data_IF_886020202919
#
_entry.id   IF_886020202919
#
_cell.length_a   1.000
_cell.length_b   1.000
_cell.length_c   1.000
_cell.angle_alpha   90.00
_cell.angle_beta   90.00
_cell.angle_gamma   90.00
#
_symmetry.space_group_name_H-M   'P 1'
#
loop_
_entity.id
_entity.type
_entity.pdbx_description
1 polymer ?
#
# COMPACT_ATOMS: atom_id res chain seq x y z
N UNK A 1 -24.55 -35.26 10.42
CA UNK A 1 -25.68 -34.60 9.50
C UNK A 1 -24.32 -32.92 8.82
N UNK A 2 -24.04 -33.20 7.39
CA UNK A 2 -23.21 -32.23 7.07
C UNK A 2 -24.54 -31.10 6.85
N UNK A 3 -23.49 -30.02 6.72
CA UNK A 3 -23.76 -29.17 5.95
C UNK A 3 -23.35 -29.00 4.88
N UNK A 4 -23.89 -28.62 3.84
CA UNK A 4 -23.47 -28.40 2.03
C UNK A 4 -22.85 -27.15 2.28
N UNK A 5 -22.09 -26.73 0.96
CA UNK A 5 -21.46 -26.13 0.83
C UNK A 5 -22.09 -24.40 0.12
N UNK A 6 -23.44 -24.64 0.42
CA UNK A 6 -24.88 -23.49 0.11
C UNK A 6 -24.90 -22.82 0.78
N UNK A 7 -24.65 -22.62 2.60
CA UNK A 7 -24.65 -21.77 3.32
C UNK A 7 -23.80 -21.30 3.66
N UNK A 8 -22.88 -20.88 2.92
CA UNK A 8 -21.82 -19.76 3.08
C UNK A 8 -21.73 -18.96 2.12
N UNK A 9 -22.27 -19.36 1.09
CA UNK A 9 -22.82 -18.15 -0.18
C UNK A 9 -24.11 -17.22 0.26
N UNK A 10 -25.18 -17.72 1.09
CA UNK A 10 -26.25 -16.84 1.72
C UNK A 10 -25.87 -15.65 2.26
N UNK A 11 -24.40 -15.60 3.12
CA UNK A 11 -24.41 -14.32 3.94
C UNK A 11 -23.76 -13.54 3.01
N UNK A 12 -23.11 -13.58 2.08
CA UNK A 12 -22.78 -12.19 1.30
C UNK A 12 -23.56 -11.41 0.84
N UNK A 13 -24.95 -12.32 0.18
CA UNK A 13 -25.81 -11.51 -0.40
C UNK A 13 -27.10 -10.32 0.28
N UNK A 14 -26.59 -10.07 1.16
CA UNK A 14 -27.91 -9.27 2.19
C UNK A 14 -27.02 -8.28 2.81
N UNK A 15 -26.21 -7.64 2.49
CA UNK A 15 -25.42 -6.47 2.41
C UNK A 15 -25.17 -5.32 1.22
N UNK A 16 -25.63 -5.54 0.14
CA UNK A 16 -25.64 -4.62 -0.93
C UNK A 16 -27.31 -4.07 -1.08
N UNK A 17 -27.57 -3.28 -0.38
CA UNK A 17 -28.22 -1.66 -0.37
C UNK A 17 -28.95 -0.93 0.54
N UNK A 18 -26.87 0.34 0.66
CA UNK A 18 -27.47 1.66 1.30
C UNK A 18 -26.50 1.90 0.49
N UNK A 19 -27.26 2.22 -0.53
CA UNK A 19 -26.75 4.02 -1.45
C UNK A 19 -27.25 5.42 -1.45
N UNK A 20 -26.50 6.38 -0.73
CA UNK A 20 -27.25 7.43 -1.08
C UNK A 20 -28.69 8.16 -0.12
N UNK A 21 -28.69 9.31 0.98
CA UNK A 21 -29.19 10.37 0.49
C UNK A 21 -28.36 11.10 1.79
N UNK A 22 -27.52 11.98 1.48
CA UNK A 22 -27.34 13.02 2.45
C UNK A 22 -27.60 14.69 1.43
N UNK A 23 -28.50 15.17 1.80
CA UNK A 23 -29.52 16.26 1.31
C UNK A 23 -28.28 17.15 1.53
N UNK A 24 -28.29 18.01 0.56
CA UNK A 24 -27.91 19.16 0.57
C UNK A 24 -29.00 20.11 1.25
N UNK A 25 -28.27 20.99 2.43
CA UNK A 25 -28.75 21.91 2.91
C UNK A 25 -27.73 22.69 3.60
N UNK A 26 -27.56 24.10 2.95
CA UNK A 26 -26.70 25.14 3.62
C UNK A 26 -27.29 25.83 4.71
N UNK A 27 -26.57 26.08 6.00
CA UNK A 27 -26.61 26.63 6.95
C UNK A 27 -25.50 26.91 7.32
N UNK A 28 -24.97 27.99 7.18
CA UNK A 28 -23.27 28.34 7.51
C UNK A 28 -23.38 28.75 9.20
N UNK A 29 -22.78 28.15 9.89
CA UNK A 29 -22.04 28.62 11.07
C UNK A 29 -20.57 27.84 11.56
N UNK A 30 -19.59 28.75 11.37
CA UNK A 30 -18.08 29.09 11.82
C UNK A 30 -17.71 28.13 13.02
N UNK A 31 -16.33 27.92 12.86
CA UNK A 31 -15.82 27.92 13.78
C UNK A 31 -14.83 26.33 14.38
N UNK A 32 -13.56 25.86 13.86
CA UNK A 32 -12.83 25.02 14.43
C UNK A 32 -11.96 23.70 14.19
N UNK A 33 -10.15 24.97 14.36
CA UNK A 33 -9.53 24.04 14.32
C UNK A 33 -8.90 22.89 13.05
N UNK A 34 -8.28 23.51 12.25
CA UNK A 34 -7.35 23.10 10.90
C UNK A 34 -6.09 23.06 11.70
N UNK A 35 -5.41 22.25 12.47
CA UNK A 35 -3.72 22.10 12.56
C UNK A 35 -3.25 21.66 11.00
N UNK A 36 -3.07 23.04 10.18
CA UNK A 36 -2.39 23.08 9.43
C UNK A 36 -1.08 23.28 9.23
N UNK A 37 -0.14 21.84 8.84
CA UNK A 37 1.24 22.16 8.88
C UNK A 37 1.79 23.00 8.36
N UNK A 38 3.21 23.94 9.23
CA UNK A 38 3.75 24.82 8.90
C UNK A 38 5.13 24.09 8.32
N UNK A 39 5.03 23.83 6.84
CA UNK A 39 6.25 23.44 6.58
C UNK A 39 7.18 24.57 5.96
N UNK A 40 7.99 25.29 7.25
CA UNK A 40 8.72 26.27 7.06
C UNK A 40 9.75 25.90 7.58
N UNK A 41 10.66 25.72 5.88
CA UNK A 41 12.30 25.09 6.52
C UNK A 41 12.76 24.38 5.10
N UNK A 42 12.74 24.99 3.39
CA UNK A 42 13.67 24.54 2.44
C UNK A 42 15.16 24.78 3.08
N UNK A 43 15.94 24.29 3.09
CA UNK A 43 16.58 23.93 2.64
C UNK A 43 17.18 23.64 1.32
N UNK A 44 18.37 23.41 0.19
CA UNK A 44 18.44 22.43 -1.09
C UNK A 44 19.29 21.62 -0.59
N UNK A 45 18.83 20.48 0.14
CA UNK A 45 19.34 19.02 -0.20
C UNK A 45 19.76 18.57 -1.38
N UNK A 46 20.54 19.23 -1.66
CA UNK A 46 20.80 18.70 -3.47
C UNK A 46 21.63 17.30 -3.30
N UNK A 47 21.49 16.47 -4.01
CA UNK A 47 22.14 14.90 -3.74
C UNK A 47 20.88 13.86 -4.26
N UNK A 48 20.90 14.03 -5.00
CA UNK A 48 20.23 12.24 -5.73
C UNK A 48 21.11 11.34 -6.06
N UNK A 49 21.38 10.01 -5.88
CA UNK A 49 22.50 9.61 -5.99
C UNK A 49 22.18 8.68 -7.70
N UNK A 50 22.71 9.25 -8.68
CA UNK A 50 23.16 8.22 -10.11
C UNK A 50 23.88 7.57 -9.58
N UNK A 51 23.99 5.97 -10.09
CA UNK A 51 23.95 4.65 -10.21
C UNK A 51 25.13 4.54 -9.25
N UNK A 52 26.04 5.44 -9.03
CA UNK A 52 27.70 5.12 -8.47
C UNK A 52 27.82 6.12 -7.65
N UNK A 53 27.20 7.36 -6.78
CA UNK A 53 27.17 8.06 -6.10
C UNK A 53 27.04 7.26 -4.33
N UNK A 54 27.52 7.08 -3.37
CA UNK A 54 27.61 6.61 -2.75
C UNK A 54 26.05 6.70 -1.51
N UNK A 55 25.35 6.22 -1.46
CA UNK A 55 23.80 5.84 -0.70
C UNK A 55 24.06 6.23 0.38
N UNK A 56 23.10 7.53 0.92
CA UNK A 56 23.41 7.61 2.51
C UNK A 56 22.50 6.29 3.15
N UNK A 57 23.87 6.18 4.29
CA UNK A 57 23.01 4.49 4.47
C UNK A 57 21.68 4.61 5.30
N UNK A 58 20.94 3.70 4.60
CA UNK A 58 19.64 3.44 4.97
C UNK A 58 19.57 2.71 6.31
N UNK A 59 19.57 3.81 7.15
CA UNK A 59 19.41 3.58 8.97
C UNK A 59 18.27 3.05 9.63
N UNK A 60 17.10 3.17 8.54
CA UNK A 60 16.17 1.90 8.89
C UNK A 60 16.33 0.71 8.43
N UNK A 61 17.66 0.23 8.10
CA UNK A 61 17.26 -0.89 7.06
C UNK A 61 16.61 -2.12 7.94
N UNK A 62 17.35 -2.26 9.38
CA UNK A 62 17.18 -3.37 10.09
C UNK A 62 15.60 -3.06 10.36
N UNK A 63 15.05 -2.06 10.70
CA UNK A 63 13.56 -2.29 11.16
C UNK A 63 13.00 -3.35 10.08
N UNK A 64 13.02 -3.27 8.55
CA UNK A 64 12.02 -3.89 8.23
C UNK A 64 13.24 -5.15 7.31
N UNK A 65 13.84 -5.91 8.07
CA UNK A 65 14.45 -7.09 7.62
C UNK A 65 13.74 -8.28 7.60
N UNK A 66 13.59 -8.77 6.56
CA UNK A 66 12.14 -9.31 6.12
C UNK A 66 12.54 -11.39 6.99
N UNK A 67 14.14 -11.31 7.14
CA UNK A 67 14.27 -12.41 7.95
C UNK A 67 13.96 -12.77 9.86
N UNK A 68 13.59 -11.21 10.33
CA UNK A 68 13.53 -11.16 11.51
C UNK A 68 11.86 -10.49 11.54
N UNK A 69 11.32 -11.18 13.19
CA UNK A 69 10.28 -10.35 13.38
C UNK A 69 10.83 -9.36 14.61
N UNK A 70 11.14 -7.87 14.67
CA UNK A 70 10.93 -7.13 15.66
C UNK A 70 10.29 -6.91 16.40
N UNK A 71 10.52 -6.51 17.91
CA UNK A 71 9.47 -6.95 18.84
C UNK A 71 9.41 -4.66 19.17
N UNK A 72 8.45 -4.47 18.81
CA UNK A 72 8.19 -2.93 19.20
C UNK A 72 7.10 -3.06 20.77
N UNK A 73 7.57 -1.92 21.79
CA UNK A 73 6.80 -1.46 22.96
C UNK A 73 6.17 -0.01 22.35
N UNK A 74 4.74 -0.51 22.52
CA UNK A 74 4.26 0.99 22.51
C UNK A 74 3.74 1.49 23.77
N UNK A 75 3.98 2.70 24.32
CA UNK A 75 3.28 3.46 25.78
C UNK A 75 2.59 4.34 25.74
N UNK A 76 1.49 4.08 26.06
CA UNK A 76 0.21 5.13 26.07
C UNK A 76 -0.20 5.33 26.95
N UNK A 77 0.15 6.69 27.46
CA UNK A 77 -0.66 7.65 28.91
C UNK A 77 -1.85 7.49 28.87
N UNK A 78 -2.41 7.27 29.91
CA UNK A 78 -3.91 6.91 30.50
C UNK A 78 -4.82 7.78 29.64
N UNK A 79 -4.59 9.33 29.52
CA UNK A 79 -5.54 10.10 28.69
C UNK A 79 -5.38 9.74 27.42
N UNK A 80 -4.01 9.20 26.80
CA UNK A 80 -4.00 9.19 24.91
C UNK A 80 -4.78 7.64 24.99
N UNK A 81 -5.21 7.06 25.80
CA UNK A 81 -5.56 5.75 25.89
C UNK A 81 -7.46 6.48 25.66
N UNK A 82 -7.68 7.11 26.25
CA UNK A 82 -8.89 7.99 26.42
C UNK A 82 -9.28 8.74 25.07
N UNK A 83 -8.44 9.50 24.40
CA UNK A 83 -8.39 10.47 23.87
C UNK A 83 -8.78 9.54 22.35
N UNK A 84 -7.74 8.64 22.32
CA UNK A 84 -7.99 7.09 20.80
C UNK A 84 -9.46 6.51 21.16
N UNK A 85 -9.80 6.56 22.34
CA UNK A 85 -11.25 5.76 22.18
C UNK A 85 -12.24 6.67 21.71
N UNK A 86 -12.45 8.27 22.13
CA UNK A 86 -13.17 9.08 21.78
C UNK A 86 -12.87 9.85 19.97
N UNK A 87 -11.69 10.16 19.93
CA UNK A 87 -11.50 10.47 18.16
C UNK A 87 -10.21 9.46 17.68
N UNK A 88 -10.33 8.47 17.23
CA UNK A 88 -9.23 7.23 17.11
C UNK A 88 -8.20 7.68 15.63
N UNK A 89 -9.00 8.94 15.33
CA UNK A 89 -7.75 9.11 13.96
C UNK A 89 -6.69 10.54 14.00
N UNK A 90 -7.32 11.04 15.42
CA UNK A 90 -5.91 11.94 15.61
C UNK A 90 -4.72 11.72 16.58
N UNK A 91 -3.71 12.28 16.45
CA UNK A 91 -2.91 11.97 17.26
C UNK A 91 -2.71 12.48 18.65
N UNK A 92 -2.35 11.65 19.27
CA UNK A 92 -2.06 11.66 20.98
C UNK A 92 -0.37 10.83 21.11
N UNK A 93 0.34 12.12 22.23
CA UNK A 93 1.25 11.18 22.33
C UNK A 93 1.63 9.80 22.63
N UNK A 94 2.61 9.37 22.96
CA UNK A 94 2.94 8.01 23.36
C UNK A 94 4.48 8.26 23.63
N UNK A 95 5.19 6.68 23.57
CA UNK A 95 6.34 6.62 23.69
C UNK A 95 6.27 5.09 23.03
N UNK A 96 7.42 4.74 21.76
CA UNK A 96 7.93 3.68 21.33
C UNK A 96 9.08 3.38 21.98
N UNK A 97 8.97 2.12 22.04
CA UNK A 97 10.78 1.70 22.01
C UNK A 97 11.02 0.40 21.64
N UNK A 98 12.29 -0.02 21.11
CA UNK A 98 12.58 -0.81 20.39
C UNK A 98 14.14 -1.26 21.03
N UNK A 99 14.08 -2.47 21.23
CA UNK A 99 15.18 -2.78 21.86
C UNK A 99 15.87 -2.01 23.31
N UNK A 100 16.81 -1.48 23.70
CA UNK A 100 16.82 -0.42 24.66
C UNK A 100 16.56 1.07 24.35
N UNK A 101 16.34 1.37 22.83
CA UNK A 101 15.99 2.33 22.53
C UNK A 101 14.70 3.10 22.42
N UNK A 102 14.83 4.27 22.88
CA UNK A 102 13.46 4.75 24.06
C UNK A 102 12.91 6.21 23.11
N UNK A 103 11.87 6.59 22.17
CA UNK A 103 11.42 7.40 21.50
C UNK A 103 10.06 7.92 21.95
N UNK A 104 10.33 8.95 23.14
CA UNK A 104 9.56 9.62 24.05
C UNK A 104 8.70 11.11 22.93
N UNK A 105 7.12 11.20 23.48
CA UNK A 105 6.53 12.01 23.07
C UNK A 105 6.08 11.93 21.38
N UNK A 106 6.21 11.14 21.04
CA UNK A 106 5.88 10.43 19.22
C UNK A 106 4.07 10.60 19.26
N UNK A 107 3.94 10.90 18.02
CA UNK A 107 2.74 10.39 17.75
C UNK A 107 1.82 9.40 17.61
N UNK A 108 0.67 8.78 17.93
CA UNK A 108 0.17 7.52 17.65
C UNK A 108 -1.22 8.32 17.06
N UNK A 109 -1.89 6.96 16.48
CA UNK A 109 -2.83 7.42 15.96
C UNK A 109 -3.99 5.82 15.36
N UNK A 110 -4.88 5.57 15.37
CA UNK A 110 -5.41 4.66 15.02
C UNK A 110 -5.74 4.34 13.64
N UNK A 111 -5.55 4.00 12.65
CA UNK A 111 -6.08 3.75 10.93
C UNK A 111 -6.91 2.80 10.57
N UNK A 112 -7.31 2.71 9.51
CA UNK A 112 -8.09 1.57 8.59
C UNK A 112 -9.49 2.46 7.99
N UNK A 113 -10.21 2.25 7.31
CA UNK A 113 -11.70 2.12 6.98
C UNK A 113 -11.98 0.89 7.04
N UNK A 114 -12.16 -0.01 6.20
CA UNK A 114 -13.32 -1.52 6.58
C UNK A 114 -12.47 -1.98 7.32
N UNK A 115 -10.77 -2.00 7.37
CA UNK A 115 -9.88 -2.80 8.45
C UNK A 115 -9.94 -2.17 9.89
N UNK A 116 -10.47 -0.82 9.69
CA UNK A 116 -10.40 -0.50 11.06
C UNK A 116 -11.29 -1.28 12.41
N UNK A 117 -10.31 -1.08 13.90
CA UNK A 117 -10.52 -1.71 14.95
C UNK A 117 -10.11 -0.95 16.16
N UNK A 118 -11.10 -0.78 16.72
CA UNK A 118 -10.94 0.43 18.51
C UNK A 118 -10.04 -0.57 18.99
N UNK A 119 -9.02 0.45 20.10
CA UNK A 119 -8.34 0.25 20.56
C UNK A 119 -8.13 -1.18 21.56
N UNK A 120 -9.48 -1.68 21.77
CA UNK A 120 -9.64 -2.63 23.07
C UNK A 120 -9.86 -3.91 21.71
N UNK A 121 -10.06 -3.73 20.46
CA UNK A 121 -9.62 -4.84 19.74
C UNK A 121 -8.14 -4.91 18.46
N UNK A 122 -7.89 -5.26 17.54
CA UNK A 122 -6.89 -5.67 17.19
C UNK A 122 -6.49 -4.02 16.19
N UNK A 123 -6.48 -2.79 16.99
CA UNK A 123 -6.26 -2.02 15.96
C UNK A 123 -4.85 -1.48 15.16
N UNK A 124 -4.74 -1.28 13.55
CA UNK A 124 -3.81 -0.67 13.24
C UNK A 124 -3.40 0.60 13.60
N UNK A 125 -2.30 1.10 13.80
CA UNK A 125 -1.52 2.03 14.19
C UNK A 125 0.19 2.92 12.90
N UNK A 126 -0.68 4.69 13.09
CA UNK A 126 0.28 4.96 12.83
C UNK A 126 1.13 5.46 13.43
N UNK A 127 2.31 5.71 13.06
CA UNK A 127 3.21 6.17 14.46
C UNK A 127 4.07 7.57 13.97
N UNK A 128 3.68 9.08 13.98
CA UNK A 128 4.70 10.01 13.51
C UNK A 128 5.57 10.32 14.85
N UNK A 129 7.14 10.89 14.43
CA UNK A 129 7.64 10.76 15.22
C UNK A 129 8.08 12.46 15.70
N UNK A 130 7.56 13.12 14.41
CA UNK A 130 7.98 14.51 14.93
C UNK A 130 6.30 15.29 14.75
N UNK A 131 5.43 14.64 15.20
CA UNK A 131 4.52 14.96 15.70
C UNK A 131 4.54 16.48 16.55
N UNK A 132 4.80 15.89 18.12
CA UNK A 132 4.69 16.64 19.17
C UNK A 132 6.31 17.28 19.32
N UNK A 133 7.39 16.66 18.89
CA UNK A 133 9.02 16.89 18.93
C UNK A 133 9.14 17.22 17.52
N UNK A 134 9.39 18.90 16.59
CA UNK A 134 9.79 19.06 15.25
C UNK A 134 10.65 18.21 14.95
N UNK A 135 10.87 17.57 13.72
CA UNK A 135 12.38 17.25 13.59
C UNK A 135 12.73 15.67 14.32
N UNK A 136 12.10 15.40 15.38
CA UNK A 136 12.27 14.18 15.88
C UNK A 136 12.00 13.20 14.37
N UNK A 137 13.44 12.05 14.23
CA UNK A 137 13.02 11.11 13.62
C UNK A 137 13.31 9.63 14.87
N UNK A 138 13.21 8.55 14.00
CA UNK A 138 13.50 7.19 14.87
C UNK A 138 14.08 6.46 13.04
N UNK A 139 15.69 6.08 14.01
CA UNK A 139 16.22 5.42 12.30
C UNK A 139 16.14 6.67 11.12
N UNK A 140 16.15 8.06 10.90
CA UNK A 140 15.86 8.37 9.69
C UNK A 140 14.41 8.40 9.59
N UNK A 141 13.34 7.74 9.88
CA UNK A 141 12.44 8.21 9.53
C UNK A 141 11.24 8.87 10.19
N UNK A 142 10.13 9.69 9.66
CA UNK A 142 9.53 10.49 10.48
C UNK A 142 8.45 9.65 10.93
N UNK A 143 7.54 8.66 10.39
CA UNK A 143 6.94 7.95 10.26
C UNK A 143 7.03 6.40 10.18
N UNK A 144 5.73 5.49 10.82
CA UNK A 144 5.87 4.28 10.77
C UNK A 144 4.10 3.37 11.00
N UNK A 145 4.05 2.55 10.20
CA UNK A 145 3.12 1.71 9.98
C UNK A 145 2.89 0.46 10.68
N UNK A 146 2.15 0.08 11.59
CA UNK A 146 1.87 -1.06 11.73
C UNK A 146 0.51 -1.76 11.55
N UNK A 147 0.34 -2.47 10.54
CA UNK A 147 -1.07 -2.88 9.76
C UNK A 147 -1.34 -4.28 10.66
N UNK A 148 -2.55 -4.29 10.91
CA UNK A 148 -3.50 -5.08 11.69
C UNK A 148 -3.80 -6.63 10.98
N UNK A 149 -3.69 -6.30 9.48
CA UNK A 149 -3.55 -7.41 8.66
C UNK A 149 -4.51 -8.24 8.53
N UNK A 150 -5.90 -7.63 8.96
CA UNK A 150 -7.66 -8.17 9.02
C UNK A 150 -7.92 -8.75 7.70
N UNK A 151 -7.31 -8.53 6.38
CA UNK A 151 -7.80 -9.24 5.34
C UNK A 151 -6.77 -10.03 4.48
N UNK A 152 -5.56 -10.11 5.19
CA UNK A 152 -4.81 -11.28 5.02
C UNK A 152 -4.35 -12.28 6.15
N UNK A 153 -4.95 -13.45 6.13
CA UNK A 153 -4.90 -14.22 7.20
C UNK A 153 -3.76 -15.06 7.16
N UNK A 154 -3.10 -14.94 6.04
CA UNK A 154 -2.08 -15.84 5.65
C UNK A 154 -0.87 -14.87 6.32
N UNK A 155 -0.55 -13.72 6.66
CA UNK A 155 0.11 -12.64 7.27
C UNK A 155 1.93 -12.27 6.37
N UNK A 156 1.59 -12.85 4.97
CA UNK A 156 2.52 -13.14 4.39
C UNK A 156 2.43 -12.49 3.22
N UNK A 157 1.30 -12.30 2.34
CA UNK A 157 0.50 -11.73 0.82
C UNK A 157 1.25 -10.21 1.25
N UNK A 158 0.68 -9.61 1.80
CA UNK A 158 1.11 -8.45 1.53
C UNK A 158 2.70 -8.15 1.80
N UNK A 159 2.98 -8.44 2.58
CA UNK A 159 5.22 -7.83 2.84
C UNK A 159 5.35 -9.24 1.46
N UNK A 160 5.03 -10.21 0.71
CA UNK A 160 5.51 -10.78 -0.03
C UNK A 160 5.47 -10.11 -1.67
N UNK A 161 3.98 -9.33 -1.71
CA UNK A 161 3.81 -8.49 -2.78
C UNK A 161 5.30 -7.34 -2.82
N UNK A 162 5.14 -6.58 -1.82
CA UNK A 162 6.40 -5.82 -1.78
C UNK A 162 7.97 -5.93 -2.00
N UNK A 163 8.14 -7.61 -1.60
CA UNK A 163 9.33 -7.98 -2.13
C UNK A 163 9.16 -8.40 -3.39
N UNK A 164 8.17 -8.65 -4.19
CA UNK A 164 8.25 -9.01 -5.42
C UNK A 164 8.49 -7.85 -6.38
N UNK A 165 7.78 -6.74 -6.22
CA UNK A 165 7.33 -5.06 -6.40
C UNK A 165 9.22 -4.61 -6.31
N UNK A 166 10.00 -5.02 -5.42
CA UNK A 166 11.35 -4.77 -5.16
C UNK A 166 12.23 -4.92 -5.52
N UNK A 167 12.45 -6.82 -5.74
CA UNK A 167 13.17 -7.04 -6.59
C UNK A 167 13.12 -7.41 -8.02
N UNK A 168 12.08 -6.71 -8.66
CA UNK A 168 11.69 -5.96 -9.83
C UNK A 168 12.47 -4.35 -10.31
N UNK A 169 12.95 -3.95 -9.01
CA UNK A 169 13.38 -2.36 -8.74
C UNK A 169 12.15 -1.13 -9.23
N UNK A 170 11.40 -1.75 -8.66
CA UNK A 170 9.55 -0.80 -8.52
C UNK A 170 9.69 -0.12 -7.21
N UNK A 171 9.50 1.07 -7.27
CA UNK A 171 9.26 1.86 -6.26
C UNK A 171 7.98 1.21 -5.12
N UNK A 172 8.00 0.54 -4.04
CA UNK A 172 7.46 -0.36 -3.83
C UNK A 172 7.63 -0.20 -1.87
N UNK A 173 7.10 -0.16 -0.63
CA UNK A 173 7.63 -0.30 1.07
C UNK A 173 8.37 -1.45 1.29
N UNK A 174 9.06 -1.11 2.24
CA UNK A 174 10.02 -2.56 3.01
C UNK A 174 8.67 -2.47 3.66
N UNK A 175 8.34 -3.62 3.96
CA UNK A 175 7.64 -4.66 4.56
C UNK A 175 8.30 -5.92 5.34
N UNK A 176 8.08 -6.17 6.53
CA UNK A 176 8.29 -7.63 7.45
C UNK A 176 7.00 -7.68 8.70
N UNK A 177 7.26 -8.61 9.47
CA UNK A 177 6.10 -8.75 10.35
C UNK A 177 6.87 -8.56 11.89
N UNK A 178 5.84 -7.97 12.21
CA UNK A 178 6.45 -7.34 13.78
C UNK A 178 5.81 -7.86 15.03
N UNK A 179 6.35 -7.78 16.20
CA UNK A 179 5.35 -8.36 17.45
C UNK A 179 5.05 -6.73 18.45
N UNK A 180 4.34 -6.79 18.51
CA UNK A 180 3.56 -5.65 19.21
C UNK A 180 3.13 -5.50 20.59
N UNK A 181 3.77 -4.89 21.76
CA UNK A 181 2.88 -4.75 22.83
C UNK A 181 2.83 -3.24 23.84
N UNK A 182 1.42 -3.15 23.75
CA UNK A 182 1.03 -1.96 24.23
C UNK A 182 0.88 -1.79 26.22
N UNK A 183 1.33 -0.70 26.68
CA UNK A 183 0.93 -0.44 27.42
C UNK A 183 1.80 -1.99 28.57
N UNK A 184 2.70 -2.34 28.43
CA UNK A 184 3.40 -3.61 28.94
C UNK A 184 2.62 -5.32 28.39
N UNK A 185 1.71 -5.00 28.07
CA UNK A 185 0.74 -6.73 27.60
C UNK A 185 0.73 -7.06 25.94
N UNK A 186 0.66 -7.98 25.92
CA UNK A 186 0.97 -8.29 24.27
C UNK A 186 -0.50 -7.82 23.36
N UNK A 187 -0.23 -6.96 22.38
CA UNK A 187 -0.79 -6.38 21.45
C UNK A 187 -1.21 -7.83 20.25
N UNK A 188 -0.27 -7.94 19.52
CA UNK A 188 -0.11 -9.46 18.68
C UNK A 188 0.73 -9.16 17.54
N UNK A 189 0.57 -9.83 16.91
CA UNK A 189 1.59 -10.03 15.53
C UNK A 189 0.98 -8.80 14.45
N UNK A 190 1.67 -8.05 13.40
CA UNK A 190 1.62 -7.28 12.84
C UNK A 190 2.05 -7.06 11.52
N UNK A 191 1.68 -6.46 10.53
CA UNK A 191 2.93 -6.38 9.63
C UNK A 191 3.03 -4.96 9.87
N UNK A 192 4.50 -4.97 9.78
CA UNK A 192 5.32 -3.74 10.19
C UNK A 192 5.69 -3.13 8.70
N UNK A 193 5.01 -2.11 8.03
CA UNK A 193 4.94 -0.76 6.58
C UNK A 193 5.87 0.15 6.64
N UNK A 194 6.69 0.10 5.39
CA UNK A 194 6.89 0.97 5.13
C UNK A 194 6.09 2.23 4.87
N UNK A 195 5.87 3.35 5.67
CA UNK A 195 5.23 4.47 4.94
C UNK A 195 5.55 5.31 4.04
N UNK A 196 4.59 5.45 2.50
CA UNK A 196 4.74 6.07 1.52
C UNK A 196 5.36 7.39 1.96
N UNK A 197 6.28 8.17 1.98
CA UNK A 197 6.34 9.63 2.31
C UNK A 197 7.42 10.23 1.63
N UNK A 198 8.01 11.56 1.84
CA UNK A 198 9.07 11.94 1.27
C UNK A 198 10.26 11.38 1.57
N UNK A 199 10.81 10.41 2.53
CA UNK A 199 11.60 9.55 2.88
C UNK A 199 11.67 8.55 1.98
N UNK A 200 10.38 7.72 2.03
CA UNK A 200 10.34 6.80 0.55
C UNK A 200 10.54 7.52 -0.48
N UNK A 201 9.93 8.45 -0.96
CA UNK A 201 10.08 8.96 -2.32
C UNK A 201 11.49 9.08 -2.78
N UNK A 202 12.32 9.39 -1.43
CA UNK A 202 13.83 10.08 -1.79
C UNK A 202 14.62 8.79 -1.96
N UNK A 203 14.59 7.36 -1.64
CA UNK A 203 15.05 5.99 -1.79
C UNK A 203 14.73 5.67 -3.41
N UNK A 204 13.92 6.20 -4.16
CA UNK A 204 13.36 5.77 -5.62
C UNK A 204 13.72 6.94 -6.85
N UNK A 205 13.49 8.22 -6.21
CA UNK A 205 13.65 9.44 -6.95
C UNK A 205 14.26 10.23 -6.57
N UNK A 206 14.50 11.05 -7.95
CA UNK A 206 16.12 12.35 -7.44
C UNK A 206 15.13 13.15 -7.00
N UNK A 207 14.05 14.03 -7.36
CA UNK A 207 13.12 14.64 -6.92
C UNK A 207 12.03 14.28 -5.79
N UNK A 208 11.93 14.35 -4.41
CA UNK A 208 10.60 13.83 -3.29
C UNK A 208 9.96 15.18 -3.53
N UNK A 209 10.09 16.38 -4.30
CA UNK A 209 9.28 17.81 -3.44
C UNK A 209 7.78 17.00 -4.13
N UNK A 210 7.51 16.27 -4.97
CA UNK A 210 6.54 16.29 -6.00
C UNK A 210 5.44 16.04 -5.28
N UNK A 211 4.13 15.77 -5.81
CA UNK A 211 2.74 15.40 -4.98
C UNK A 211 2.35 14.00 -5.12
N UNK A 212 2.29 13.65 -4.04
CA UNK A 212 1.81 11.88 -3.54
C UNK A 212 -0.10 11.93 -3.46
N UNK A 213 -0.23 11.18 -4.19
CA UNK A 213 -1.68 10.90 -4.12
C UNK A 213 -2.22 9.80 -3.46
N UNK A 214 -2.78 9.43 -2.44
CA UNK A 214 -3.64 8.56 -2.10
C UNK A 214 -5.55 8.35 -2.79
N UNK A 215 -5.42 7.31 -3.71
CA UNK A 215 -6.56 7.30 -4.46
C UNK A 215 -7.95 7.35 -3.53
N UNK A 216 -9.30 7.45 -3.53
CA UNK A 216 -10.34 7.44 -2.62
C UNK A 216 -11.60 6.95 -3.58
N UNK A 217 -11.37 5.15 -3.83
CA UNK A 217 -11.83 4.53 -5.02
C UNK A 217 -12.39 5.26 -6.39
N UNK A 218 -11.17 5.86 -6.91
CA UNK A 218 -11.51 7.04 -8.01
C UNK A 218 -10.62 6.49 -9.36
N UNK A 219 -11.61 6.85 -10.00
CA UNK A 219 -10.75 6.76 -11.72
C UNK A 219 -10.12 8.32 -11.86
N UNK A 220 -9.10 7.94 -13.29
CA UNK A 220 -8.69 8.80 -13.97
C UNK A 220 -9.74 9.34 -14.94
N UNK A 221 -10.41 10.11 -14.56
CA UNK A 221 -11.79 10.46 -15.35
C UNK A 221 -11.87 11.99 -15.12
N UNK A 222 -12.30 13.03 -16.15
CA UNK A 222 -12.42 14.29 -15.32
C UNK A 222 -13.42 14.32 -14.52
N UNK A 223 -13.13 15.43 -13.48
CA UNK A 223 -13.76 15.35 -12.13
C UNK A 223 -13.08 14.78 -11.22
N UNK A 224 -12.75 13.68 -11.44
CA UNK A 224 -11.75 12.12 -10.29
C UNK A 224 -10.82 12.68 -9.65
N UNK A 225 -10.51 13.38 -10.16
CA UNK A 225 -8.86 14.39 -9.12
C UNK A 225 -9.87 14.46 -7.87
N UNK A 226 -11.11 15.52 -7.92
CA UNK A 226 -11.12 15.71 -6.55
C UNK A 226 -11.65 14.82 -5.41
N UNK A 227 -11.51 13.36 -5.98
CA UNK A 227 -11.76 12.32 -4.77
C UNK A 227 -10.14 12.05 -4.45
N UNK A 228 -8.82 12.17 -5.11
CA UNK A 228 -7.56 12.02 -4.79
C UNK A 228 -6.78 12.73 -3.34
N UNK A 229 -6.74 12.46 -2.91
CA UNK A 229 -6.02 12.86 -1.78
C UNK A 229 -4.82 13.12 -1.45
N UNK A 230 -4.51 14.18 -0.86
CA UNK A 230 -2.76 14.44 -1.17
C UNK A 230 -1.86 13.75 0.23
N UNK A 231 -1.24 13.09 0.39
CA UNK A 231 -0.49 12.91 0.74
C UNK A 231 1.38 13.57 1.14
N UNK A 232 1.15 14.28 0.59
CA UNK A 232 2.57 15.26 0.49
C UNK A 232 2.05 17.04 -0.10
N UNK A 233 2.72 17.90 0.19
CA UNK A 233 2.35 19.16 -0.38
C UNK A 233 0.44 19.80 -0.11
N UNK A 234 0.27 19.42 1.26
CA UNK A 234 -1.51 19.52 1.63
C UNK A 234 -1.75 20.44 2.43
N UNK A 235 -1.20 21.53 2.22
CA UNK A 235 -1.35 22.77 2.39
C UNK A 235 -1.79 24.01 1.34
N UNK A 236 -0.94 23.63 0.36
CA UNK A 236 -1.04 23.83 -1.20
C UNK A 236 -1.82 23.25 -1.52
N UNK A 237 -2.12 22.20 -1.80
CA UNK A 237 -3.54 21.28 -2.36
C UNK A 237 -3.34 21.49 -3.95
N UNK A 238 -2.71 21.93 -5.11
CA UNK A 238 -2.43 21.59 -5.93
C UNK A 238 -2.35 20.65 -6.61
N UNK A 239 -3.57 20.26 -7.59
CA UNK A 239 -3.62 18.92 -8.82
C UNK A 239 -3.70 19.21 -9.64
N UNK A 240 -2.89 20.42 -10.15
CA UNK A 240 -3.09 20.80 -11.73
C UNK A 240 -2.10 19.93 -12.28
N UNK A 241 -1.29 19.15 -11.70
CA UNK A 241 -0.73 17.78 -12.82
C UNK A 241 -1.33 16.87 -12.97
N UNK A 242 -2.35 16.30 -11.89
CA UNK A 242 -3.15 15.29 -12.16
C UNK A 242 -4.31 15.36 -12.91
N UNK A 243 -4.78 16.78 -13.35
CA UNK A 243 -5.52 17.35 -14.02
C UNK A 243 -4.54 17.09 -15.54
N UNK A 244 -3.74 17.40 -15.59
CA UNK A 244 -2.70 17.45 -16.85
C UNK A 244 -2.87 16.00 -16.98
N UNK A 245 -2.32 14.53 -16.74
CA UNK A 245 -2.62 13.56 -16.48
C UNK A 245 -4.15 12.83 -17.49
N UNK A 246 -5.16 13.56 -16.57
CA UNK A 246 -6.39 13.49 -16.88
C UNK A 246 -6.80 13.30 -18.40
N UNK A 247 -6.13 14.64 -17.96
CA UNK A 247 -6.68 15.45 -20.22
C UNK A 247 -6.00 14.71 -20.68
N UNK A 248 -4.76 14.63 -20.83
CA UNK A 248 -3.83 13.95 -21.77
C UNK A 248 -4.45 12.72 -21.83
N UNK A 249 -4.49 11.71 -20.85
CA UNK A 249 -5.64 10.28 -21.00
C UNK A 249 -7.11 10.54 -21.67
N UNK A 250 -7.80 11.55 -21.46
CA UNK A 250 -8.66 11.50 -21.73
C UNK A 250 -8.89 11.69 -23.48
N UNK A 251 -7.80 13.02 -23.94
CA UNK A 251 -7.82 13.54 -25.47
C UNK A 251 -6.73 12.26 -26.26
N UNK A 252 -5.82 11.23 -25.25
CA UNK A 252 -5.50 10.60 -26.40
C UNK A 252 -6.33 9.46 -27.29
N UNK A 253 -5.73 8.98 -28.17
CA UNK A 253 -5.97 8.00 -29.41
C UNK A 253 -5.34 7.15 -29.41
N UNK A 254 -6.07 6.00 -29.09
CA UNK A 254 -5.50 4.46 -29.22
C UNK A 254 -4.18 4.02 -30.36
N UNK A 255 -4.16 4.44 -31.65
CA UNK A 255 -3.37 5.14 -32.55
C UNK A 255 -2.10 5.82 -32.50
N UNK A 256 -2.30 6.72 -31.13
CA UNK A 256 -0.84 7.63 -30.74
C UNK A 256 -1.18 7.32 -29.64
N UNK A 257 -1.57 6.23 -28.64
CA UNK A 257 -1.42 6.48 -27.25
C UNK A 257 -0.38 6.42 -26.46
N UNK A 258 0.63 5.46 -26.30
CA UNK A 258 1.56 5.89 -25.70
C UNK A 258 2.59 7.39 -26.16
N UNK A 259 2.28 8.26 -27.33
CA UNK A 259 3.01 9.25 -27.92
C UNK A 259 2.01 10.42 -26.88
N UNK A 260 1.12 9.89 -26.81
CA UNK A 260 0.25 11.28 -26.06
C UNK A 260 0.20 10.99 -24.47
N UNK A 261 0.86 10.49 -24.42
CA UNK A 261 0.82 10.02 -22.21
C UNK A 261 2.52 10.49 -22.53
N UNK A 262 3.17 10.39 -22.85
CA UNK A 262 4.46 10.21 -22.87
C UNK A 262 4.98 11.52 -22.47
N UNK A 263 4.77 12.43 -22.60
CA UNK A 263 4.77 13.45 -21.54
C UNK A 263 4.49 13.94 -20.08
N UNK A 264 3.73 13.20 -19.57
CA UNK A 264 2.95 13.21 -18.23
C UNK A 264 3.17 11.95 -17.72
N UNK A 265 2.91 10.68 -18.27
CA UNK A 265 3.31 9.55 -17.64
C UNK A 265 4.58 8.81 -18.04
N UNK A 266 5.34 8.12 -16.74
CA UNK A 266 6.37 7.15 -17.00
C UNK A 266 5.62 5.68 -17.77
N UNK A 267 5.77 5.12 -19.04
CA UNK A 267 4.91 4.37 -19.66
C UNK A 267 5.34 2.94 -19.46
N UNK A 268 6.54 2.72 -19.52
CA UNK A 268 7.27 1.60 -18.67
C UNK A 268 7.27 1.19 -17.53
N UNK A 269 7.27 2.34 -16.39
CA UNK A 269 7.14 1.93 -15.39
C UNK A 269 5.56 1.59 -14.94
N UNK A 270 4.49 2.30 -15.59
CA UNK A 270 3.33 1.34 -15.36
C UNK A 270 3.42 0.53 -15.89
N UNK A 271 4.01 -0.32 -17.18
CA UNK A 271 3.52 -1.76 -17.40
C UNK A 271 3.98 -2.25 -16.93
N UNK A 272 5.03 -2.07 -16.28
CA UNK A 272 5.95 -3.29 -15.35
C UNK A 272 4.90 -2.67 -13.70
N UNK A 273 4.29 -1.89 -13.52
CA UNK A 273 3.76 -2.08 -12.16
C UNK A 273 2.29 -3.03 -12.57
N UNK A 274 1.43 -2.56 -13.39
CA UNK A 274 0.60 -3.38 -14.41
C UNK A 274 1.35 -5.15 -14.38
N UNK A 275 2.23 -4.96 -14.67
CA UNK A 275 2.72 -6.64 -14.95
C UNK A 275 2.74 -7.05 -13.34
N UNK A 276 3.40 -6.68 -12.80
CA UNK A 276 3.44 -6.91 -11.34
C UNK A 276 2.27 -7.20 -10.55
N UNK A 277 1.18 -6.05 -10.54
CA UNK A 277 0.02 -6.72 -10.29
C UNK A 277 -0.90 -7.70 -10.33
N UNK A 278 -0.33 -8.27 -11.98
CA UNK A 278 -0.48 -9.47 -12.83
C UNK A 278 -0.01 -10.75 -11.91
N UNK A 279 1.26 -10.71 -11.88
CA UNK A 279 2.51 -11.38 -11.13
C UNK A 279 1.43 -12.20 -9.74
N UNK A 280 1.32 -10.89 -8.92
CA UNK A 280 1.23 -11.46 -7.01
C UNK A 280 -0.76 -11.38 -7.62
N UNK A 281 -1.55 -11.20 -8.35
CA UNK A 281 -2.92 -11.73 -8.45
C UNK A 281 -3.46 -10.73 -7.56
N UNK A 282 -2.93 -9.55 -7.86
CA UNK A 282 -3.62 -8.04 -7.22
C UNK A 282 -5.18 -7.84 -7.49
N UNK A 283 -6.29 -8.29 -7.74
CA UNK A 283 -7.48 -7.73 -7.87
C UNK A 283 -8.60 -7.00 -7.35
N UNK A 284 -7.76 -6.30 -6.25
CA UNK A 284 -8.62 -4.87 -5.65
C UNK A 284 -7.04 -3.86 -5.84
N UNK A 285 -6.45 -3.78 -6.78
CA UNK A 285 -5.44 -2.79 -7.26
C UNK A 285 -6.47 -2.11 -8.14
N UNK A 286 -5.18 -1.36 -9.28
CA UNK A 286 -5.58 -0.64 -10.24
C UNK A 286 -6.12 -1.53 -11.45
N UNK A 287 -4.85 -2.39 -12.20
CA UNK A 287 -5.21 -2.52 -13.16
C UNK A 287 -6.03 -3.71 -13.45
N UNK A 288 -6.49 -4.93 -12.75
CA UNK A 288 -7.25 -5.71 -12.70
C UNK A 288 -8.61 -5.66 -11.96
N UNK A 289 -8.73 -4.24 -11.10
CA UNK A 289 -9.51 -4.06 -10.02
C UNK A 289 -11.35 -4.76 -10.49
N UNK A 290 -11.27 -5.63 -9.33
CA UNK A 290 -12.87 -5.69 -9.09
C UNK A 290 -13.84 -4.93 -9.07
N UNK A 291 -13.93 -4.22 -7.78
CA UNK A 291 -14.78 -3.09 -7.52
C UNK A 291 -14.68 -2.04 -7.51
N UNK A 292 -13.64 -1.29 -8.45
CA UNK A 292 -12.93 -0.13 -8.56
C UNK A 292 -11.79 0.26 -8.47
N UNK A 293 -10.90 0.89 -8.95
CA UNK A 293 -9.94 1.63 -8.56
C UNK A 293 -9.56 1.50 -7.09
N UNK A 294 -8.16 0.52 -6.67
CA UNK A 294 -8.04 1.00 -5.50
C UNK A 294 -6.40 0.44 -5.43
N UNK A 295 -6.06 0.62 -3.68
CA UNK A 295 -4.97 0.14 -3.47
C UNK A 295 -3.33 0.77 -3.97
N UNK A 296 -3.76 1.46 -4.60
CA UNK A 296 -2.26 2.05 -5.13
C UNK A 296 -2.38 3.86 -4.95
N UNK A 297 -1.21 4.58 -5.20
CA UNK A 297 -0.91 5.73 -5.29
C UNK A 297 -0.44 6.12 -6.62
N UNK A 298 -0.47 7.65 -6.47
CA UNK A 298 0.35 8.24 -7.62
C UNK A 298 1.23 9.27 -7.16
N UNK A 299 2.79 9.20 -7.56
CA UNK A 299 3.58 10.11 -7.69
C UNK A 299 3.49 10.80 -8.45
N UNK A 300 3.75 12.41 -8.88
CA UNK A 300 4.22 13.42 -10.08
C UNK A 300 5.41 13.54 -9.45
N UNK A 301 6.61 12.72 -10.07
CA UNK A 301 8.41 13.46 -10.11
C UNK A 301 8.64 14.21 -10.63
N UNK A 302 9.00 15.79 -9.72
CA UNK A 302 9.26 16.90 -10.67
C UNK A 302 10.05 17.07 -11.52
N UNK A 303 11.40 16.39 -11.71
CA UNK A 303 12.12 16.47 -12.26
C UNK A 303 11.80 15.90 -13.85
N UNK A 304 10.91 14.93 -14.04
CA UNK A 304 10.97 14.63 -15.36
C UNK A 304 9.61 14.58 -15.83
N UNK A 305 9.00 15.71 -14.83
CA UNK A 305 7.29 15.96 -14.74
C UNK A 305 6.49 14.70 -15.28
N UNK A 306 6.91 13.61 -14.73
CA UNK A 306 6.00 12.82 -15.11
C UNK A 306 5.26 11.69 -13.68
N UNK A 307 4.48 11.17 -13.95
CA UNK A 307 3.59 10.33 -13.13
C UNK A 307 3.95 8.69 -13.02
N UNK A 308 3.99 8.26 -11.60
CA UNK A 308 4.42 6.46 -11.10
C UNK A 308 3.12 6.48 -10.45
N UNK A 309 3.16 5.04 -10.71
CA UNK A 309 1.99 4.29 -9.92
C UNK A 309 2.55 3.71 -8.68
N UNK A 310 2.61 3.52 -7.61
CA UNK A 310 3.10 3.00 -6.48
C UNK A 310 1.93 1.85 -5.96
N UNK A 311 2.64 0.61 -5.10
CA UNK A 311 1.51 -0.22 -4.48
C UNK A 311 1.56 -0.08 -3.26
N UNK A 312 0.19 0.52 -2.82
CA UNK A 312 -0.19 0.40 -1.18
C UNK A 312 -1.80 -0.43 -1.04
N UNK A 313 -1.89 -0.98 0.54
CA UNK A 313 -2.51 -1.49 0.81
C UNK A 313 -2.62 -3.21 0.06
N UNK A 314 -1.32 -3.98 -0.22
CA UNK A 314 -1.77 -4.78 -0.97
C UNK A 314 -1.89 -6.65 -0.31
N UNK A 315 -2.71 -6.23 0.48
CA UNK A 315 -2.73 -7.29 1.73
C UNK A 315 -3.97 -8.36 0.94
N UNK A 316 -4.82 -8.08 0.36
CA UNK A 316 -5.85 -8.40 -1.20
C UNK A 316 -5.20 -9.86 -1.90
N UNK A 317 -3.51 -9.41 -2.23
CA UNK A 317 -2.79 -10.28 -3.55
C UNK A 317 -2.49 -11.83 -3.13
N UNK A 318 -2.16 -12.24 -4.03
CA UNK A 318 -2.11 -14.22 -3.83
C UNK A 318 -3.33 -14.84 -4.14
N UNK A 319 -4.49 -14.01 -3.32
CA UNK A 319 -5.16 -14.83 -3.06
C UNK A 319 -6.80 -14.47 -3.69
N UNK A 320 -6.73 -15.59 -4.82
CA UNK A 320 -7.83 -15.45 -5.86
C UNK A 320 -8.84 -14.86 -5.42
N UNK A 321 -9.66 -14.20 -6.24
CA UNK A 321 -11.05 -14.00 -5.89
C UNK A 321 -12.04 -14.80 -6.72
N UNK A 322 -11.27 -14.41 -8.30
CA UNK A 322 -11.95 -15.31 -8.96
C UNK A 322 -11.33 -16.73 -9.65
N UNK A 323 -11.45 -17.59 -10.33
CA UNK A 323 -11.43 -18.45 -10.64
C UNK A 323 -9.47 -18.66 -11.67
N UNK A 324 -9.79 -17.46 -11.94
CA UNK A 324 -8.41 -16.92 -12.66
C UNK A 324 -8.46 -15.17 -12.75
N UNK A 325 -7.39 -15.11 -13.50
CA UNK A 325 -7.09 -13.42 -13.61
C UNK A 325 -6.51 -13.31 -15.56
N UNK A 326 -7.44 -13.27 -16.11
CA UNK A 326 -7.21 -13.09 -17.70
C UNK A 326 -6.34 -11.18 -17.76
N UNK A 327 -4.90 -11.46 -17.65
CA UNK A 327 -4.00 -10.46 -17.98
C UNK A 327 -4.26 -9.32 -18.70
N UNK A 328 -4.82 -9.80 -19.88
CA UNK A 328 -5.46 -8.86 -20.94
C UNK A 328 -6.45 -8.58 -20.54
N UNK A 329 -7.49 -8.75 -19.37
CA UNK A 329 -8.82 -8.41 -19.21
C UNK A 329 -8.67 -6.64 -18.30
N UNK A 330 -7.96 -5.70 -19.02
CA UNK A 330 -8.00 -4.76 -17.80
C UNK A 330 -8.96 -3.86 -17.31
N UNK A 331 -8.86 -3.65 -16.28
CA UNK A 331 -10.24 -2.65 -15.17
C UNK A 331 -10.26 -1.70 -14.83
N UNK A 332 -8.97 -0.98 -15.05
CA UNK A 332 -8.69 0.79 -14.37
C UNK A 332 -8.76 1.32 -16.18
N UNK A 333 -8.73 2.25 -16.14
CA UNK A 333 -8.96 2.77 -17.82
C UNK A 333 -7.77 3.27 -18.51
N UNK A 334 -7.16 3.85 -17.87
CA UNK A 334 -5.56 4.07 -18.54
C UNK A 334 -5.16 2.54 -18.99
N UNK A 335 -4.88 1.27 -18.23
CA UNK A 335 -4.45 -0.09 -18.50
C UNK A 335 -5.60 -0.29 -19.54
N UNK A 336 -6.92 -0.43 -19.59
CA UNK A 336 -7.96 -0.38 -20.48
C UNK A 336 -7.55 0.35 -21.96
N UNK A 337 -6.87 1.49 -22.10
CA UNK A 337 -6.71 2.22 -23.31
C UNK A 337 -5.51 2.10 -23.68
N UNK A 338 -4.22 1.29 -22.75
CA UNK A 338 -3.04 0.83 -23.09
C UNK A 338 -3.75 -0.53 -24.24
N UNK A 339 -4.27 -1.49 -23.49
CA UNK A 339 -4.25 -2.64 -24.24
C UNK A 339 -5.60 -2.38 -25.62
N UNK A 340 -5.87 -1.46 -25.92
CA UNK A 340 -7.01 -1.11 -26.98
C UNK A 340 -5.53 -0.58 -28.39
N UNK A 341 -4.56 -0.25 -27.78
CA UNK A 341 -3.55 0.08 -28.53
C UNK A 341 -2.49 -0.95 -28.84
N UNK A 342 -2.49 -1.48 -29.92
CA UNK A 342 -1.65 -2.67 -30.53
C UNK A 342 -0.04 -2.18 -29.97
N UNK A 343 0.62 -0.90 -30.14
CA UNK A 343 1.64 -0.39 -29.62
C UNK A 343 1.70 -0.98 -28.34
N UNK A 344 1.29 -0.19 -27.50
CA UNK A 344 0.91 -0.52 -25.87
C UNK A 344 0.67 -1.54 -25.14
N UNK A 345 -0.09 -2.49 -26.24
CA UNK A 345 -0.29 -4.10 -25.81
C UNK A 345 0.88 -4.93 -26.27
N UNK A 346 1.49 -4.36 -27.20
CA UNK A 346 2.85 -4.93 -27.55
C UNK A 346 4.04 -5.44 -26.38
N UNK A 347 4.10 -4.01 -25.69
CA UNK A 347 5.00 -3.10 -24.73
C UNK A 347 4.66 -3.69 -23.41
N UNK A 348 3.15 -4.22 -22.99
CA UNK A 348 2.69 -5.00 -21.88
C UNK A 348 2.86 -6.48 -22.15
N UNK A 349 2.90 -6.70 -23.45
CA UNK A 349 3.85 -8.23 -23.39
C UNK A 349 4.95 -8.45 -23.08
N UNK A 350 5.81 -7.39 -23.01
CA UNK A 350 7.21 -7.30 -23.00
C UNK A 350 7.26 -7.79 -21.43
N UNK A 351 7.03 -6.45 -21.04
CA UNK A 351 6.46 -6.26 -19.35
C UNK A 351 6.65 -7.46 -18.80
N UNK A 352 5.21 -7.85 -19.17
CA UNK A 352 4.74 -9.20 -18.47
C UNK A 352 5.64 -10.08 -18.88
N UNK A 353 6.40 -10.39 -19.98
CA UNK A 353 7.52 -12.00 -20.06
C UNK A 353 8.53 -11.35 -18.98
N UNK A 354 9.09 -10.49 -19.26
CA UNK A 354 10.17 -10.04 -18.11
C UNK A 354 10.05 -9.83 -16.67
N UNK A 355 8.99 -9.43 -16.51
CA UNK A 355 8.04 -10.14 -14.94
C UNK A 355 8.22 -11.45 -14.41
N UNK A 356 7.64 -12.41 -15.41
CA UNK A 356 7.72 -13.80 -15.22
C UNK A 356 8.97 -14.74 -15.37
N UNK A 357 9.25 -14.16 -16.41
CA UNK A 357 11.58 -14.31 -16.06
C UNK A 357 12.19 -14.12 -14.63
N UNK A 358 11.67 -13.33 -14.47
CA UNK A 358 12.34 -12.43 -12.96
C UNK A 358 11.69 -13.55 -11.67
N UNK A 359 10.93 -13.67 -11.71
CA UNK A 359 9.86 -14.32 -10.90
C UNK A 359 10.06 -15.55 -10.52
N UNK A 360 10.47 -16.75 -12.21
CA UNK A 360 10.63 -17.70 -11.87
C UNK A 360 12.41 -17.86 -11.22
N UNK A 361 13.08 -16.71 -10.83
CA UNK A 361 14.40 -16.63 -10.55
C UNK A 361 14.06 -16.36 -8.71
N UNK A 362 12.85 -16.08 -8.55
CA UNK A 362 12.47 -15.87 -6.85
C UNK A 362 12.47 -16.38 -5.75
N UNK A 363 11.98 -17.82 -6.48
CA UNK A 363 11.13 -19.01 -5.56
C UNK A 363 10.65 -18.27 -4.61
N UNK A 364 9.32 -17.69 -4.85
CA UNK A 364 8.13 -17.26 -3.89
C UNK A 364 7.61 -18.34 -3.35
N UNK A 365 7.16 -19.53 -3.97
CA UNK A 365 6.83 -20.26 -2.70
C UNK A 365 7.90 -20.74 -1.51
N UNK A 366 9.13 -21.07 -1.83
CA UNK A 366 9.93 -20.91 -0.86
C UNK A 366 10.24 -20.01 0.28
N UNK A 367 9.58 -18.93 -0.29
CA UNK A 367 10.03 -17.67 0.62
C UNK A 367 8.33 -17.39 1.50
N UNK A 368 7.43 -18.18 0.63
CA UNK A 368 5.85 -18.49 1.26
C UNK A 368 6.35 -19.34 3.02
N UNK A 369 6.60 -20.58 2.70
CA UNK A 369 6.77 -21.40 3.17
C UNK A 369 7.98 -20.79 4.30
N UNK A 370 9.18 -20.24 3.71
CA UNK A 370 9.64 -19.52 5.45
C UNK A 370 8.86 -18.69 5.92
N UNK A 371 8.42 -17.91 5.47
CA UNK A 371 7.77 -16.44 6.51
C UNK A 371 6.56 -17.30 6.86
N UNK A 372 5.85 -18.40 6.20
CA UNK A 372 5.21 -18.56 7.15
C UNK A 372 5.32 -19.17 8.42
N UNK A 373 6.35 -19.90 8.41
CA UNK A 373 7.40 -21.10 9.13
C UNK A 373 7.70 -20.09 10.37
N UNK A 374 8.88 -18.90 9.67
CA UNK A 374 8.61 -17.65 11.05
C UNK A 374 7.29 -17.18 11.49
N UNK A 375 6.21 -16.64 11.16
CA UNK A 375 5.58 -15.92 12.12
C UNK A 375 4.04 -16.98 12.40
N UNK A 376 4.38 -18.59 11.88
CA UNK A 376 3.09 -19.11 12.82
C UNK A 376 3.28 -19.35 14.47
N UNK A 377 3.85 -19.21 15.02
CA UNK A 377 4.21 -18.94 15.91
C UNK A 377 3.19 -18.21 16.85
N UNK A 378 4.04 -17.35 16.44
CA UNK A 378 3.34 -15.44 16.93
C UNK A 378 2.13 -15.90 16.43
N UNK A 379 1.07 -15.94 15.23
CA UNK A 379 -0.17 -16.29 15.23
C UNK A 379 -1.10 -17.40 15.96
N UNK A 380 -0.18 -18.18 16.76
CA UNK A 380 -0.94 -19.17 17.29
C UNK A 380 -1.00 -18.44 19.18
N UNK A 381 0.30 -17.60 19.16
CA UNK A 381 0.29 -17.09 20.28
C UNK A 381 -0.54 -15.39 20.54
N UNK A 382 -1.21 -15.02 19.34
CA UNK A 382 -1.79 -13.69 19.14
C UNK A 382 -3.05 -13.26 19.98
N UNK A 383 -3.28 -12.52 21.35
CA UNK A 383 -4.11 -12.02 21.84
C UNK A 383 -5.65 -11.86 21.25
N UNK A 384 -4.84 -11.11 19.78
CA UNK A 384 -6.08 -10.70 19.26
C UNK A 384 -6.21 -10.54 18.01
N UNK A 385 -5.85 -12.19 17.82
CA UNK A 385 -5.74 -12.73 16.66
C UNK A 385 -7.57 -12.69 15.97
N UNK A 386 -7.47 -11.82 14.76
CA UNK A 386 -9.07 -11.65 13.82
C UNK A 386 -9.39 -12.82 13.35
N UNK A 387 -8.33 -14.00 13.40
CA UNK A 387 -7.99 -15.24 12.12
C UNK A 387 -7.65 -16.31 13.07
N UNK A 388 -8.29 -17.66 13.16
CA UNK A 388 -7.62 -18.87 13.91
C UNK A 388 -6.11 -19.46 12.96
N UNK A 389 -5.43 -20.28 13.92
CA UNK A 389 -4.33 -20.62 13.06
C UNK A 389 -4.81 -21.97 11.73
N UNK A 390 -5.98 -22.03 12.09
CA UNK A 390 -6.42 -22.97 11.33
C UNK A 390 -6.72 -21.90 9.79
N UNK A 391 -7.52 -20.85 9.71
CA UNK A 391 -7.75 -19.78 8.32
C UNK A 391 -6.16 -19.41 7.97
N UNK A 392 -5.26 -19.22 9.16
CA UNK A 392 -3.76 -18.92 8.70
C UNK A 392 -3.12 -19.99 7.99
N UNK A 393 -2.89 -21.24 8.27
CA UNK A 393 -2.86 -22.73 7.34
C UNK A 393 -3.02 -22.69 6.30
N UNK A 394 -4.50 -22.74 6.35
CA UNK A 394 -5.42 -23.09 4.89
C UNK A 394 -4.92 -21.65 3.60
N UNK A 395 -5.11 -20.41 4.61
CA UNK A 395 -4.89 -18.97 3.77
C UNK A 395 -3.75 -19.23 3.13
N UNK A 396 -2.17 -19.71 4.05
CA UNK A 396 -1.20 -19.46 3.66
C UNK A 396 -0.99 -20.35 2.35
N UNK A 397 -1.58 -21.87 2.61
CA UNK A 397 -1.29 -22.75 1.27
C UNK A 397 -2.14 -22.49 0.46
N UNK A 398 -3.21 -21.59 0.37
CA UNK A 398 -3.63 -20.74 -1.20
C UNK A 398 -2.44 -19.78 -1.40
N UNK A 399 -1.52 -18.69 -1.13
CA UNK A 399 -0.86 -18.24 -1.14
C UNK A 399 0.43 -18.78 -2.17
N UNK A 400 0.35 -19.96 -1.68
CA UNK A 400 1.74 -20.91 -1.80
C UNK A 400 1.23 -21.67 -2.95
N UNK A 401 0.57 -22.00 -3.15
CA UNK A 401 -0.29 -22.71 -4.69
C UNK A 401 -0.08 -21.54 -5.55
N UNK A 402 -0.71 -20.24 -5.10
CA UNK A 402 -0.94 -19.24 -6.50
C UNK A 402 0.63 -19.02 -6.72
N UNK A 403 1.61 -18.76 -5.56
CA UNK A 403 2.72 -18.30 -6.43
C UNK A 403 4.01 -19.40 -7.42
N UNK A 404 3.44 -20.60 -6.96
CA UNK A 404 3.83 -21.41 -7.61
C UNK A 404 3.65 -22.26 -9.09
N UNK A 405 1.87 -21.97 -9.17
CA UNK A 405 1.46 -21.63 -10.15
C UNK A 405 1.51 -20.48 -11.10
N UNK A 406 1.96 -18.84 -10.93
CA UNK A 406 1.74 -17.87 -11.48
C UNK A 406 2.46 -17.85 -12.83
N UNK A 407 3.80 -18.29 -12.46
CA UNK A 407 4.81 -18.42 -13.97
C UNK A 407 4.60 -18.97 -15.00
N UNK A 408 4.25 -19.93 -14.74
CA UNK A 408 3.20 -21.05 -15.70
C UNK A 408 2.26 -20.24 -16.11
N UNK A 409 1.44 -19.85 -15.59
CA UNK A 409 -0.13 -19.43 -16.12
C UNK A 409 0.43 -18.43 -16.41
N UNK A 410 1.06 -17.07 -16.32
CA UNK A 410 1.27 -15.83 -17.31
C UNK A 410 1.77 -16.22 -18.59
N UNK A 411 2.60 -17.42 -18.90
CA UNK A 411 3.44 -17.69 -19.88
C UNK A 411 2.27 -18.61 -20.65
N UNK A 412 1.29 -19.20 -20.44
CA UNK A 412 0.65 -19.43 -21.52
C UNK A 412 -0.39 -18.40 -21.69
N UNK A 413 -0.67 -17.35 -20.92
CA UNK A 413 -1.60 -16.51 -21.33
C UNK A 413 -0.57 -15.71 -22.15
N UNK A 414 0.78 -15.52 -22.09
CA UNK A 414 1.57 -15.09 -23.66
C UNK A 414 1.38 -15.86 -24.48
N UNK A 415 1.29 -17.22 -24.57
CA UNK A 415 1.18 -17.99 -26.14
C UNK A 415 0.17 -17.88 -26.70
N UNK A 416 -1.20 -17.36 -26.29
CA UNK A 416 -2.47 -17.04 -26.73
C UNK A 416 -1.79 -15.89 -27.52
#
# INVERSE_FOLDING_TARGET
>A
MGKTADDVAARLTSLTLVLLAALALGVGCDGGGGSGDGDGGLGPDGGGPGPDGGALPDLSAELYDPDVVPTFALELPPASVDALNQDPLTYVTGTLRYGAEVVENIGVRLKGEYTFRPLDRKSSFKLKFDEFVPGQEFHGLKRMTFNNTFEDPSWVAERLTYHTYRAAQLPAPRANSAWITVNGEAYGLYTNLETEDKRFLARWFADNGGNLYEERMSELVPGGEDAFELETNELVNDRSDLVGLITALDQASDATFMADLAGVLDLDAFLRYCAYEAVVWQWDGYCYTRFGPNNFRLYHEPTLGKFYFLPWGMDMSLKPYEQGLDVFDARGLLFQRCLASDACRASYRTALAAAADLVEGLDLPGRVDAWGAQVRPHVADDPRAEHDVGEFDATLATVREVAAGRVTDLRDQLAR
#
